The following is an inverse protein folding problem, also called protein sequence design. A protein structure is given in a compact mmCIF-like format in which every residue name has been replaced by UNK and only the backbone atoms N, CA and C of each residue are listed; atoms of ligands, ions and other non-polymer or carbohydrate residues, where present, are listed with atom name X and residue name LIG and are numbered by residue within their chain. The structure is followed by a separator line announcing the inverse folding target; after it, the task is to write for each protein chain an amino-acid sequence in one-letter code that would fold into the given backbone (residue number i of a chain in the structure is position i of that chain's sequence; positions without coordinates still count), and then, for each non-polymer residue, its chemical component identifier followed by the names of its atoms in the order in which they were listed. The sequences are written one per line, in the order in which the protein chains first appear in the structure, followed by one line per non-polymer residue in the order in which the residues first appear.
data_IF_956690198125
#
_entry.id   IF_956690198125
#
_cell.length_a   1.000
_cell.length_b   1.000
_cell.length_c   1.000
_cell.angle_alpha   90.00
_cell.angle_beta   90.00
_cell.angle_gamma   90.00
#
_symmetry.space_group_name_H-M   'P 1'
#
loop_
_entity.id
_entity.type
_entity.pdbx_description
1 polymer ?
#
# COMPACT_ATOMS: atom_id res chain seq x y z
N UNK A 1 20.71 22.10 5.31
CA UNK A 1 19.94 21.33 4.66
C UNK A 1 18.76 22.13 4.18
N UNK A 2 18.54 22.36 3.04
CA UNK A 2 17.49 22.80 2.63
C UNK A 2 15.98 21.94 3.17
N UNK A 3 16.11 20.98 3.10
CA UNK A 3 14.86 20.37 3.77
C UNK A 3 13.90 19.88 2.31
N UNK A 4 13.82 20.64 1.19
CA UNK A 4 13.45 20.54 -0.14
C UNK A 4 13.27 18.72 -0.55
N UNK A 5 11.51 18.27 -0.31
CA UNK A 5 11.69 16.60 -0.49
C UNK A 5 11.59 16.97 -2.16
N UNK A 6 11.48 17.71 -2.53
CA UNK A 6 11.29 17.80 -4.23
C UNK A 6 13.03 17.04 -5.09
N UNK A 7 13.18 17.63 -4.10
CA UNK A 7 14.99 17.49 -4.40
C UNK A 7 15.35 15.89 -4.80
N UNK A 8 14.59 15.08 -3.83
CA UNK A 8 14.63 13.29 -4.15
C UNK A 8 13.75 12.69 -4.94
N UNK A 9 12.93 13.94 -5.19
CA UNK A 9 11.50 13.16 -6.23
C UNK A 9 12.12 12.75 -7.53
N UNK A 10 11.83 11.14 -7.96
CA UNK A 10 11.86 10.81 -9.09
C UNK A 10 11.21 11.88 -10.22
N UNK A 11 11.37 11.66 -12.07
CA UNK A 11 10.19 12.24 -12.97
C UNK A 11 10.06 10.85 -13.14
N UNK A 12 8.82 10.84 -13.81
CA UNK A 12 8.06 9.94 -14.37
C UNK A 12 8.21 10.30 -15.78
N UNK A 13 8.71 9.98 -16.65
CA UNK A 13 9.02 10.05 -18.16
C UNK A 13 7.97 9.08 -18.99
N UNK A 14 7.46 7.93 -18.93
CA UNK A 14 6.26 7.00 -19.23
C UNK A 14 6.26 6.33 -18.51
N UNK A 15 4.90 5.68 -18.33
CA UNK A 15 4.18 4.57 -18.05
C UNK A 15 3.20 3.83 -18.84
N UNK A 16 3.25 2.48 -18.83
CA UNK A 16 3.01 2.01 -19.63
C UNK A 16 1.97 0.79 -18.67
N UNK A 17 0.53 -0.15 -19.18
CA UNK A 17 0.28 -0.92 -18.42
C UNK A 17 0.49 -2.34 -18.88
N UNK A 18 1.49 -3.19 -18.23
CA UNK A 18 1.63 -4.26 -18.84
C UNK A 18 1.36 -5.62 -18.61
N UNK A 19 0.00 -5.40 -17.34
CA UNK A 19 -0.50 -6.76 -17.68
C UNK A 19 -1.82 -5.82 -16.45
N UNK A 20 -3.13 -6.60 -16.64
CA UNK A 20 -3.95 -5.92 -16.10
C UNK A 20 -5.23 -7.10 -15.82
N UNK A 21 -5.74 -7.04 -14.73
CA UNK A 21 -6.95 -7.86 -15.13
C UNK A 21 -7.97 -7.38 -13.66
N UNK A 22 -9.09 -8.45 -13.24
CA UNK A 22 -9.77 -7.63 -12.15
C UNK A 22 -9.25 -7.38 -10.79
N UNK A 23 -7.98 -8.06 -10.61
CA UNK A 23 -7.28 -8.21 -9.29
C UNK A 23 -6.08 -7.15 -9.43
N UNK A 24 -5.32 -7.34 -10.30
CA UNK A 24 -3.85 -6.84 -10.56
C UNK A 24 -3.56 -6.14 -11.99
N UNK A 25 -3.49 -4.15 -11.38
CA UNK A 25 -2.62 -3.80 -12.31
C UNK A 25 -1.12 -3.74 -12.39
N UNK A 26 -0.50 -3.90 -13.22
CA UNK A 26 0.63 -4.03 -13.05
C UNK A 26 1.44 -2.73 -14.35
N UNK A 27 1.88 -1.79 -13.83
CA UNK A 27 2.59 -0.72 -14.95
C UNK A 27 3.92 -0.92 -14.71
N UNK A 28 4.36 -0.40 -16.09
CA UNK A 28 6.27 -0.41 -16.30
C UNK A 28 6.10 1.05 -15.92
N UNK A 29 7.47 1.55 -15.58
CA UNK A 29 7.75 3.37 -15.37
C UNK A 29 8.68 2.98 -16.00
N UNK A 30 8.90 4.28 -17.03
CA UNK A 30 10.40 5.24 -17.26
C UNK A 30 10.47 6.12 -16.46
N UNK A 31 11.80 6.07 -15.38
CA UNK A 31 11.72 7.40 -14.23
C UNK A 31 13.48 7.89 -14.56
N UNK A 32 13.50 9.08 -14.19
CA UNK A 32 14.60 9.91 -14.35
C UNK A 32 14.86 10.23 -12.75
N UNK A 33 16.00 9.48 -12.20
CA UNK A 33 16.45 10.22 -10.93
C UNK A 33 17.00 11.35 -10.64
N UNK A 34 16.83 12.08 -9.38
CA UNK A 34 18.06 13.36 -9.53
C UNK A 34 19.00 13.51 -9.68
N UNK A 35 20.15 12.84 -9.73
CA UNK A 35 21.26 12.23 -10.31
C UNK A 35 21.15 12.28 -11.92
N UNK A 36 20.05 11.89 -12.71
CA UNK A 36 19.98 12.14 -14.38
C UNK A 36 19.82 10.42 -14.76
N UNK A 37 20.20 9.35 -13.49
CA UNK A 37 20.25 8.27 -14.06
C UNK A 37 19.05 8.11 -14.51
N UNK A 38 18.73 6.81 -15.73
CA UNK A 38 17.14 6.39 -15.89
C UNK A 38 17.30 5.16 -15.58
N UNK A 39 16.17 4.79 -15.11
CA UNK A 39 15.42 3.36 -14.13
C UNK A 39 14.34 2.72 -15.31
N UNK A 40 14.42 1.73 -16.07
CA UNK A 40 13.47 1.24 -16.87
C UNK A 40 13.59 -0.02 -17.22
N UNK A 41 12.68 -0.85 -16.55
CA UNK A 41 11.70 -0.56 -16.18
C UNK A 41 11.16 -0.65 -14.69
N UNK A 42 10.63 0.17 -14.04
CA UNK A 42 9.95 0.01 -12.39
C UNK A 42 8.69 0.09 -12.66
N UNK A 43 8.59 -1.51 -11.85
CA UNK A 43 7.29 -1.90 -12.14
C UNK A 43 6.66 -1.73 -10.55
N UNK A 44 5.23 -0.95 -11.03
CA UNK A 44 4.35 -0.32 -10.15
C UNK A 44 2.98 -1.68 -10.25
N UNK A 45 2.85 -2.16 -8.75
CA UNK A 45 1.47 -2.41 -9.01
C UNK A 45 0.40 -1.36 -8.13
N UNK A 46 -0.41 -1.33 -8.60
CA UNK A 46 -1.19 -0.40 -8.09
C UNK A 46 -2.86 -1.05 -7.32
N UNK A 47 -2.60 -0.89 -6.44
CA UNK A 47 -3.77 -1.33 -5.17
C UNK A 47 -4.72 -0.10 -4.66
N UNK A 48 -5.78 -0.71 -4.41
CA UNK A 48 -6.76 0.39 -3.86
C UNK A 48 -6.15 0.91 -2.51
N UNK A 49 -6.26 1.51 -2.00
CA UNK A 49 -5.78 2.13 -0.70
C UNK A 49 -6.54 0.93 0.26
N UNK A 50 -5.97 0.98 1.86
CA UNK A 50 -6.34 0.47 2.77
C UNK A 50 -5.89 0.61 4.32
N UNK A 51 -6.94 0.30 5.13
CA UNK A 51 -6.55 1.05 6.02
C UNK A 51 -6.40 -0.17 7.39
N UNK A 52 -5.30 0.19 8.14
CA UNK A 52 -4.64 -1.18 9.64
C UNK A 52 -4.84 -0.28 10.60
N UNK A 53 -5.68 -1.16 11.55
CA UNK A 53 -6.03 -0.47 12.85
C UNK A 53 -5.10 -1.11 13.94
N UNK A 54 -4.39 0.00 14.48
CA UNK A 54 -3.84 -0.18 15.90
C UNK A 54 -4.61 -0.33 17.01
N UNK A 55 -5.30 -1.29 17.59
CA UNK A 55 -6.36 -1.40 19.06
C UNK A 55 -5.80 -1.38 19.77
N UNK A 56 -5.70 -0.47 21.04
CA UNK A 56 -5.49 -0.91 22.22
C UNK A 56 -6.36 -0.94 23.29
N UNK A 57 -6.54 -2.43 23.59
CA UNK A 57 -7.52 -2.23 24.45
C UNK A 57 -7.12 -1.48 25.89
N UNK A 58 -8.49 -1.06 26.72
CA UNK A 58 -7.94 -0.79 28.12
C UNK A 58 -7.09 -1.23 29.13
N UNK A 59 -7.08 -2.40 28.93
CA UNK A 59 -5.71 -2.76 29.88
C UNK A 59 -4.38 -2.92 29.17
N UNK A 60 -4.02 -2.75 28.00
CA UNK A 60 -2.48 -2.01 27.16
C UNK A 60 -2.70 -2.80 26.15
N UNK A 61 -3.81 -4.33 25.83
CA UNK A 61 -3.10 -5.36 24.87
C UNK A 61 -3.40 -4.73 23.48
N UNK A 62 -2.63 -4.92 22.89
CA UNK A 62 -2.78 -4.93 21.26
C UNK A 62 -3.84 -6.12 20.54
N UNK A 63 -4.82 -5.63 20.03
CA UNK A 63 -5.45 -6.35 19.16
C UNK A 63 -4.96 -6.73 17.67
N UNK A 64 -4.84 -8.45 18.19
CA UNK A 64 -4.30 -8.95 16.82
C UNK A 64 -5.31 -10.04 15.82
N UNK A 65 -5.05 -9.72 14.74
CA UNK A 65 -6.09 -11.01 13.93
C UNK A 65 -5.06 -12.08 13.41
N UNK A 66 -5.79 -13.46 13.75
CA UNK A 66 -4.64 -14.78 12.48
C UNK A 66 -5.48 -15.05 11.27
N UNK A 67 -4.81 -14.27 10.34
CA UNK A 67 -5.12 -15.17 9.06
C UNK A 67 -4.00 -16.14 8.20
N UNK A 68 -4.44 -16.63 7.21
CA UNK A 68 -4.14 -17.63 6.26
C UNK A 68 -3.62 -16.76 5.31
N UNK A 69 -1.86 -16.39 4.99
CA UNK A 69 -1.49 -15.69 4.01
C UNK A 69 -1.10 -16.39 2.51
N UNK A 70 -1.64 -16.55 1.89
CA UNK A 70 -1.30 -17.46 0.84
C UNK A 70 0.03 -16.97 0.15
N UNK A 71 0.22 -16.24 0.10
CA UNK A 71 1.36 -15.54 -0.79
C UNK A 71 2.53 -16.16 0.12
N UNK A 72 2.71 -16.37 1.37
CA UNK A 72 3.61 -17.28 2.06
C UNK A 72 3.35 -18.48 2.85
N UNK A 73 1.99 -18.82 2.36
CA UNK A 73 1.60 -20.15 2.84
C UNK A 73 1.67 -20.53 3.96
N UNK A 74 1.38 -19.35 4.83
CA UNK A 74 1.58 -19.30 6.50
C UNK A 74 0.31 -18.62 7.37
N UNK A 75 -0.51 -19.11 8.49
CA UNK A 75 -0.94 -18.46 9.53
C UNK A 75 0.05 -17.56 9.99
N UNK A 76 -0.89 -15.74 9.91
CA UNK A 76 0.18 -15.06 10.70
C UNK A 76 -0.66 -14.48 11.63
N UNK A 77 0.49 -13.64 12.24
CA UNK A 77 -0.83 -12.60 13.58
C UNK A 77 -0.40 -11.13 12.96
N UNK A 78 -1.80 -10.24 13.29
CA UNK A 78 -1.73 -9.03 11.95
C UNK A 78 -2.73 -8.11 12.65
N UNK A 79 -1.88 -7.13 12.33
CA UNK A 79 -3.47 -6.06 12.69
C UNK A 79 -4.19 -6.00 11.91
N UNK A 80 -5.34 -5.93 12.43
CA UNK A 80 -6.81 -5.77 11.46
C UNK A 80 -6.67 -4.63 10.47
N UNK A 81 -6.72 -5.16 8.95
CA UNK A 81 -7.04 -4.14 7.84
C UNK A 81 -7.71 -4.78 6.46
N UNK A 82 -8.22 -3.88 6.16
CA UNK A 82 -8.86 -4.20 4.65
C UNK A 82 -8.79 -2.87 3.87
N UNK A 83 -9.67 -3.22 2.77
CA UNK A 83 -9.22 -2.41 1.49
C UNK A 83 -10.33 -1.13 2.25
N UNK A 84 -10.02 0.33 1.43
CA UNK A 84 -11.21 1.23 1.57
C UNK A 84 -11.94 1.05 0.48
N UNK A 85 -13.35 1.72 0.80
CA UNK A 85 -14.65 1.28 0.11
C UNK A 85 -14.26 2.92 -0.53
N UNK A 86 -14.57 2.55 -1.71
CA UNK A 86 -15.35 4.21 -2.75
C UNK A 86 -15.87 4.74 -2.02
N UNK A 87 -15.34 5.96 -1.71
CA UNK A 87 -16.39 7.44 -0.75
C UNK A 87 -16.35 6.94 0.57
N UNK A 88 -15.19 5.77 1.46
CA UNK A 88 -15.33 5.62 2.56
C UNK A 88 -13.95 6.46 3.46
N UNK A 89 -13.75 7.42 4.59
CA UNK A 89 -13.45 7.68 5.01
C UNK A 89 -12.17 6.43 5.88
N UNK A 90 -11.09 7.19 5.79
CA UNK A 90 -9.89 6.05 6.24
C UNK A 90 -10.06 5.21 7.92
N UNK A 91 -10.62 6.41 8.67
CA UNK A 91 -11.49 6.07 10.22
C UNK A 91 -12.81 5.45 9.89
N UNK A 92 -14.11 5.66 8.98
CA UNK A 92 -14.55 4.48 8.84
C UNK A 92 -13.61 3.23 8.11
N UNK A 93 -12.87 3.52 7.25
CA UNK A 93 -12.84 1.96 6.74
C UNK A 93 -11.91 0.88 7.91
N UNK A 94 -11.28 1.58 8.89
CA UNK A 94 -10.54 1.04 9.88
C UNK A 94 -10.97 0.63 10.76
N UNK A 95 -12.67 1.19 11.73
CA UNK A 95 -14.24 0.41 12.34
C UNK A 95 -14.49 -0.35 12.18
N UNK A 96 -14.49 -0.07 10.39
CA UNK A 96 -15.72 -1.70 9.89
C UNK A 96 -14.40 -2.74 9.62
N UNK A 97 -13.38 -2.58 9.37
CA UNK A 97 -12.45 -3.68 9.66
C UNK A 97 -12.15 -4.23 11.26
N UNK A 98 -12.36 -3.44 11.85
CA UNK A 98 -12.02 -3.79 13.47
C UNK A 98 -13.17 -4.68 13.71
N UNK A 99 -14.62 -4.72 12.97
CA UNK A 99 -15.94 -5.24 13.68
C UNK A 99 -15.81 -6.08 12.78
N UNK A 100 -15.11 -6.74 11.65
CA UNK A 100 -14.66 -7.87 10.83
C UNK A 100 -14.04 -9.11 11.41
#
# INVERSE_FOLDING_TARGET
MNGNRNDMAWKVLKRDIVFQDTWVQLEASRCKLPDGRIIEPFYIKRDPDFAVVVAVTKDGRLVLVRQYRHGVEKVLLELPAGAIEKGEDPKGAAGRELLE
#
